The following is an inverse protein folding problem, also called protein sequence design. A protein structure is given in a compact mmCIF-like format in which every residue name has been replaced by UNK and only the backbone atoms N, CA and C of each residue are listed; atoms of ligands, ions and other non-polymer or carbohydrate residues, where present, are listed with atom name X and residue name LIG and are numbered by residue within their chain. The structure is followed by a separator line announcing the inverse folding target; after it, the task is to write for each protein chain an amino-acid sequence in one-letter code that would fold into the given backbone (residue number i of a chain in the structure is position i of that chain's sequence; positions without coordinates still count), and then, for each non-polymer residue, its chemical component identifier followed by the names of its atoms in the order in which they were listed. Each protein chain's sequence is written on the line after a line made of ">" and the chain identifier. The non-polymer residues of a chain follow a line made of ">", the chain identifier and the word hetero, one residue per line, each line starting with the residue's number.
data_IF_853821135441
#
_entry.id   IF_853821135441
#
_cell.length_a   1.000
_cell.length_b   1.000
_cell.length_c   1.000
_cell.angle_alpha   90.00
_cell.angle_beta   90.00
_cell.angle_gamma   90.00
#
_symmetry.space_group_name_H-M   'P 1'
#
loop_
_entity.id
_entity.type
_entity.pdbx_description
1 polymer ?
#
# COMPACT_ATOMS: atom_id res chain seq x y z
N UNK A 1 -5.21 -21.69 -18.17
CA UNK A 1 -4.35 -20.28 -19.03
C UNK A 1 -4.06 -19.63 -17.56
N UNK A 2 -2.37 -19.17 -17.94
CA UNK A 2 -2.32 -18.58 -16.51
C UNK A 2 -2.06 -16.79 -17.28
N UNK A 3 -2.66 -16.28 -16.18
CA UNK A 3 -2.95 -14.93 -16.22
C UNK A 3 -2.06 -14.44 -15.10
N UNK A 4 -0.93 -13.37 -15.83
CA UNK A 4 -0.14 -12.95 -15.25
C UNK A 4 -0.55 -11.62 -14.12
N UNK A 5 -0.80 -11.84 -13.33
CA UNK A 5 -1.15 -10.49 -12.29
C UNK A 5 0.19 -8.95 -12.12
N UNK A 6 1.10 -9.30 -12.72
CA UNK A 6 1.94 -8.41 -12.93
C UNK A 6 1.53 -7.27 -13.18
N UNK A 7 1.68 -6.13 -13.35
CA UNK A 7 1.00 -4.72 -13.50
C UNK A 7 0.10 -4.33 -13.17
N UNK A 8 -1.57 -5.44 -12.63
CA UNK A 8 -2.34 -5.02 -12.17
C UNK A 8 -2.83 -4.49 -11.22
N UNK A 9 -3.27 -3.84 -11.19
CA UNK A 9 -3.90 -3.38 -9.74
C UNK A 9 -4.58 -4.15 -9.24
N UNK A 10 -4.54 -3.98 -7.92
CA UNK A 10 -4.96 -5.16 -6.89
C UNK A 10 -6.77 -4.23 -6.57
N UNK A 11 -7.61 -5.30 -6.57
CA UNK A 11 -9.12 -5.04 -6.37
C UNK A 11 -8.70 -4.81 -4.87
N UNK A 12 -10.19 -3.86 -4.58
CA UNK A 12 -10.15 -3.94 -3.19
C UNK A 12 -9.94 -5.37 -1.87
N UNK A 13 -10.64 -5.46 -2.35
CA UNK A 13 -11.49 -7.24 -1.53
C UNK A 13 -9.62 -7.82 -1.91
N UNK A 14 -8.62 -7.73 -2.85
CA UNK A 14 -7.31 -8.35 -2.80
C UNK A 14 -6.11 -7.62 -1.57
N UNK A 15 -6.86 -6.43 -1.68
CA UNK A 15 -5.55 -5.61 -0.80
C UNK A 15 -5.71 -6.22 0.97
N UNK A 16 -4.49 -5.72 1.48
CA UNK A 16 -4.23 -6.18 3.16
C UNK A 16 -4.70 -5.41 4.27
N UNK A 17 -5.12 -5.91 5.03
CA UNK A 17 -6.05 -4.64 6.07
C UNK A 17 -5.15 -4.86 7.24
N UNK A 18 -3.91 -5.41 7.22
CA UNK A 18 -3.60 -5.09 8.41
C UNK A 18 -2.23 -3.94 8.47
N UNK A 19 -2.79 -3.35 9.67
CA UNK A 19 -2.07 -2.55 9.64
C UNK A 19 -0.67 -2.21 10.25
N UNK A 20 -0.07 -3.09 10.84
CA UNK A 20 0.94 -3.32 10.99
C UNK A 20 1.73 -3.77 9.97
N UNK A 21 1.50 -4.47 8.82
CA UNK A 21 2.37 -4.50 7.70
C UNK A 21 2.34 -2.96 7.12
N UNK A 22 1.13 -2.21 6.75
CA UNK A 22 0.79 -0.88 6.68
C UNK A 22 2.53 -0.11 6.76
N UNK A 23 2.56 -0.70 7.98
CA UNK A 23 3.24 0.51 9.00
C UNK A 23 4.74 0.56 8.98
N UNK A 24 4.61 -0.98 8.64
CA UNK A 24 6.12 -1.22 8.03
C UNK A 24 6.80 -1.43 7.29
N UNK A 25 5.70 -1.57 5.89
CA UNK A 25 5.92 -0.83 4.40
C UNK A 25 6.23 0.63 4.53
N UNK A 26 5.48 1.55 5.45
CA UNK A 26 5.65 2.42 4.97
C UNK A 26 6.81 3.46 5.78
N UNK A 27 7.43 2.55 6.90
CA UNK A 27 8.65 3.02 7.04
C UNK A 27 9.74 2.56 5.85
N UNK A 28 9.35 1.42 5.36
CA UNK A 28 10.26 1.63 4.29
C UNK A 28 10.15 2.46 3.30
N UNK A 29 9.13 2.63 2.65
CA UNK A 29 8.72 3.31 1.81
C UNK A 29 9.92 5.19 2.20
N UNK A 30 9.72 5.40 3.15
CA UNK A 30 10.38 6.93 3.89
C UNK A 30 11.87 6.72 3.99
N UNK A 31 12.20 5.16 4.30
CA UNK A 31 13.77 5.33 4.57
C UNK A 31 14.37 5.27 2.98
N UNK A 32 14.07 4.73 2.17
CA UNK A 32 14.31 4.98 0.35
C UNK A 32 14.09 6.45 0.03
N UNK A 33 13.10 7.24 0.35
CA UNK A 33 12.30 8.72 -0.36
C UNK A 33 11.93 8.84 0.32
N UNK A 34 12.01 10.39 0.01
CA UNK A 34 10.77 11.73 0.78
C UNK A 34 9.59 11.66 -0.09
N UNK A 35 8.58 11.20 1.11
CA UNK A 35 7.06 11.05 0.32
C UNK A 35 6.38 12.07 1.27
N UNK A 36 5.11 13.03 0.30
CA UNK A 36 4.54 13.55 0.98
C UNK A 36 3.53 12.61 1.47
N UNK A 37 2.67 12.91 2.48
CA UNK A 37 1.72 12.09 3.52
C UNK A 37 0.94 11.61 2.03
N UNK A 38 0.20 12.13 1.35
CA UNK A 38 -0.12 11.96 -0.11
C UNK A 38 0.32 10.70 -0.76
N UNK A 39 1.32 11.11 -0.94
CA UNK A 39 2.15 10.33 -1.99
C UNK A 39 2.60 9.13 -1.02
N UNK A 40 2.75 9.22 0.39
CA UNK A 40 2.56 7.98 0.71
C UNK A 40 1.40 6.98 0.95
N UNK A 41 0.25 7.74 1.17
CA UNK A 41 -1.31 7.07 0.99
C UNK A 41 -1.47 6.48 -0.54
N UNK A 42 -1.10 7.03 -1.26
CA UNK A 42 -0.85 6.49 -2.57
C UNK A 42 -0.50 5.31 -2.42
N UNK A 43 0.81 5.53 -2.18
CA UNK A 43 1.64 4.45 -2.19
C UNK A 43 1.00 2.85 -1.95
N UNK A 44 0.42 2.98 -0.63
CA UNK A 44 0.08 2.22 0.61
C UNK A 44 -1.22 1.95 -0.13
N UNK A 45 -1.91 2.96 -0.32
CA UNK A 45 -3.00 2.19 -1.46
C UNK A 45 -3.35 0.94 -2.39
N UNK A 46 -2.10 0.97 -2.89
CA UNK A 46 -1.65 -0.29 -4.13
C UNK A 46 -2.39 -1.23 -3.23
N UNK A 47 -1.76 -1.63 -2.19
CA UNK A 47 -1.05 -3.22 -1.26
C UNK A 47 -2.24 -3.02 -0.23
N UNK A 48 -2.25 -2.04 0.08
CA UNK A 48 -3.85 -1.99 1.60
C UNK A 48 -5.06 -1.37 1.32
N UNK A 49 -6.09 -1.27 2.02
CA UNK A 49 -7.28 -0.97 1.85
C UNK A 49 -7.15 0.55 2.04
N UNK A 50 -7.99 0.93 1.40
CA UNK A 50 -8.50 2.49 2.03
C UNK A 50 -7.87 3.02 3.16
N UNK A 51 -8.65 2.06 4.53
CA UNK A 51 -8.91 2.60 5.71
C UNK A 51 -7.69 2.40 6.65
N UNK A 52 -6.86 1.19 5.87
CA UNK A 52 -5.83 1.01 6.80
C UNK A 52 -4.57 1.30 5.84
N UNK A 53 -4.70 2.09 4.84
CA UNK A 53 -3.63 3.13 4.41
C UNK A 53 -3.90 4.43 5.06
N UNK A 54 -4.94 5.47 5.38
CA UNK A 54 -5.14 5.95 6.24
C UNK A 54 -4.94 6.25 7.50
N UNK A 55 -4.77 4.91 8.08
CA UNK A 55 -4.91 4.94 9.57
C UNK A 55 -3.11 5.18 9.61
N UNK A 56 -2.33 4.63 8.80
CA UNK A 56 -1.18 4.67 8.69
C UNK A 56 -0.54 5.87 8.31
N UNK A 57 -0.83 6.58 7.50
CA UNK A 57 -0.55 8.26 7.26
C UNK A 57 -0.98 9.27 8.06
#
# INVERSE_FOLDING_TARGET
>A
MAFSRRGRPLAEEEKSADAAKARARAMELLAGQELSSGQLYERLGRRFTQPTAAAVV
#
